data_IF_632575259722
#
_entry.id   IF_632575259722
#
_cell.length_a   1.000
_cell.length_b   1.000
_cell.length_c   1.000
_cell.angle_alpha   90.00
_cell.angle_beta   90.00
_cell.angle_gamma   90.00
#
_symmetry.space_group_name_H-M   'P 1'
#
loop_
_entity.id
_entity.type
_entity.pdbx_description
1 polymer ?
#
# COMPACT_ATOMS: atom_id res chain seq x y z
N UNK A 1 19.18 -16.01 -1.88
CA UNK A 1 18.40 -14.65 -1.58
C UNK A 1 19.66 -13.74 -2.18
N UNK A 2 20.56 -13.51 -2.64
CA UNK A 2 20.93 -12.00 -3.42
C UNK A 2 20.31 -12.80 -5.22
N UNK A 3 20.90 -14.33 -5.62
CA UNK A 3 20.01 -14.48 -7.02
C UNK A 3 18.69 -14.27 -6.86
N UNK A 4 18.17 -14.51 -5.69
CA UNK A 4 16.76 -14.60 -5.79
C UNK A 4 15.79 -13.12 -5.94
N UNK A 5 16.47 -12.08 -5.37
CA UNK A 5 16.42 -10.31 -5.33
C UNK A 5 16.60 -10.49 -6.98
N UNK A 6 17.80 -10.53 -7.53
CA UNK A 6 18.03 -10.78 -9.04
C UNK A 6 16.94 -11.05 -10.14
N UNK A 7 16.62 -12.26 -9.69
CA UNK A 7 15.73 -13.26 -10.59
C UNK A 7 13.93 -12.17 -10.43
N UNK A 8 14.14 -12.03 -9.28
CA UNK A 8 12.54 -11.33 -8.81
C UNK A 8 12.72 -10.01 -9.96
N UNK A 9 13.92 -8.87 -9.45
CA UNK A 9 14.25 -7.86 -10.73
C UNK A 9 13.57 -7.84 -12.22
N UNK A 10 14.89 -8.92 -12.12
CA UNK A 10 14.73 -9.31 -13.70
C UNK A 10 13.06 -10.09 -14.26
N UNK A 11 12.56 -10.35 -13.56
CA UNK A 11 10.88 -10.87 -14.01
C UNK A 11 10.03 -9.72 -14.08
N UNK A 12 10.43 -8.99 -13.07
CA UNK A 12 9.86 -7.59 -12.91
C UNK A 12 10.06 -6.85 -14.29
N UNK A 13 10.76 -6.78 -14.90
CA UNK A 13 11.48 -5.80 -16.58
C UNK A 13 11.01 -6.66 -17.37
N UNK A 14 10.68 -8.02 -17.13
CA UNK A 14 9.48 -8.95 -18.50
C UNK A 14 8.13 -8.83 -18.56
N UNK A 15 7.69 -8.21 -17.44
CA UNK A 15 6.24 -7.88 -17.51
C UNK A 15 5.92 -6.61 -18.87
N UNK A 16 4.78 -6.98 -19.36
CA UNK A 16 4.33 -6.30 -20.51
C UNK A 16 4.00 -4.98 -20.29
N UNK A 17 3.83 -4.62 -19.26
CA UNK A 17 3.51 -2.92 -18.67
C UNK A 17 4.65 -2.71 -17.64
N UNK A 18 5.82 -2.94 -17.78
CA UNK A 18 6.85 -2.86 -16.72
C UNK A 18 7.30 -1.08 -17.12
N UNK A 19 7.30 -0.43 -17.91
CA UNK A 19 7.82 1.04 -17.97
C UNK A 19 6.58 2.13 -17.62
N UNK A 20 5.52 1.78 -18.21
CA UNK A 20 4.06 1.92 -17.98
C UNK A 20 3.50 2.42 -15.95
N UNK A 21 3.82 1.41 -15.88
CA UNK A 21 3.63 1.02 -14.41
C UNK A 21 4.54 1.65 -13.07
N UNK A 22 5.86 1.28 -13.60
CA UNK A 22 6.84 2.51 -13.39
C UNK A 22 6.78 4.13 -13.44
N UNK A 23 6.58 4.30 -14.60
CA UNK A 23 6.26 5.47 -14.88
C UNK A 23 5.07 6.52 -14.07
N UNK A 24 3.83 5.53 -13.70
CA UNK A 24 3.03 5.93 -12.92
C UNK A 24 2.99 5.72 -11.69
N UNK A 25 3.53 4.76 -11.16
CA UNK A 25 4.29 4.58 -9.78
C UNK A 25 5.07 5.79 -9.29
N UNK A 26 5.48 6.49 -10.20
CA UNK A 26 6.92 7.84 -10.25
C UNK A 26 5.80 9.19 -9.90
N UNK A 27 4.94 8.96 -10.95
CA UNK A 27 4.26 10.17 -10.80
C UNK A 27 3.03 10.19 -9.26
N UNK A 28 2.49 9.18 -8.91
CA UNK A 28 1.98 9.25 -7.74
C UNK A 28 2.45 9.15 -6.56
N UNK A 29 4.15 8.58 -6.45
CA UNK A 29 5.13 8.57 -5.66
C UNK A 29 4.95 10.59 -5.52
N UNK A 30 5.62 11.23 -6.33
CA UNK A 30 5.45 12.88 -6.08
C UNK A 30 4.62 13.36 -5.84
N UNK A 31 3.23 13.00 -6.77
CA UNK A 31 2.36 14.12 -6.02
C UNK A 31 1.92 13.27 -4.95
N UNK A 32 2.18 12.41 -4.35
CA UNK A 32 2.09 12.08 -2.77
C UNK A 32 2.53 13.11 -2.04
N UNK A 33 4.40 13.13 -2.16
CA UNK A 33 4.94 14.10 -1.22
C UNK A 33 3.99 15.41 -1.24
N UNK A 34 3.78 15.83 -2.28
CA UNK A 34 3.21 17.68 -2.33
C UNK A 34 2.32 18.19 -1.90
N UNK A 35 0.94 16.63 -2.03
CA UNK A 35 -0.22 16.81 -1.18
C UNK A 35 0.39 16.42 0.61
N UNK A 36 0.74 15.37 0.61
CA UNK A 36 1.15 15.21 2.32
C UNK A 36 1.68 16.30 2.46
N UNK A 37 2.41 17.68 1.91
CA UNK A 37 3.60 18.86 2.62
C UNK A 37 2.02 19.99 2.41
N UNK A 38 1.39 20.00 1.22
CA UNK A 38 0.59 20.55 1.35
C UNK A 38 -0.76 20.59 2.10
N UNK A 39 -0.88 19.21 2.73
CA UNK A 39 -2.34 19.28 3.68
C UNK A 39 -1.24 19.06 5.00
N UNK A 40 -0.27 19.13 5.31
CA UNK A 40 0.44 19.72 6.58
C UNK A 40 -0.64 18.06 7.61
N UNK A 41 -1.07 17.07 7.31
CA UNK A 41 -1.28 15.89 7.92
C UNK A 41 -3.03 16.60 8.43
N UNK A 42 -3.76 17.25 7.39
CA UNK A 42 -5.31 17.14 7.67
C UNK A 42 -5.85 16.37 6.91
N UNK A 43 -5.19 15.65 5.84
CA UNK A 43 -5.87 14.33 5.20
C UNK A 43 -4.78 13.40 5.11
N UNK A 44 -5.17 12.02 4.59
CA UNK A 44 -3.95 11.18 4.69
C UNK A 44 -3.80 10.23 3.27
N UNK A 45 -4.36 11.38 2.40
CA UNK A 45 -4.30 11.15 0.71
C UNK A 45 -3.23 11.19 0.19
N UNK A 46 -2.04 11.79 0.98
CA UNK A 46 -0.98 12.38 0.24
C UNK A 46 -0.14 10.75 0.46
N UNK A 47 -0.39 10.05 1.84
CA UNK A 47 0.52 9.06 2.25
C UNK A 47 -0.12 7.99 1.75
N UNK A 48 -1.48 8.11 1.13
CA UNK A 48 -1.85 6.99 0.32
C UNK A 48 -1.28 6.59 -1.10
N UNK A 49 -0.79 8.08 -1.98
CA UNK A 49 -0.43 8.18 -2.65
C UNK A 49 1.46 7.61 -2.70
N UNK A 50 2.04 7.84 -1.81
CA UNK A 50 3.04 7.52 -1.58
C UNK A 50 3.16 5.65 -1.43
N UNK A 51 1.93 5.07 -0.90
CA UNK A 51 2.02 3.43 -1.00
C UNK A 51 1.44 3.12 -2.09
N UNK A 52 0.86 3.72 -3.14
CA UNK A 52 0.81 3.19 -4.37
C UNK A 52 2.04 2.18 -5.30
N UNK A 53 2.86 2.81 -5.39
CA UNK A 53 4.63 2.25 -5.26
C UNK A 53 4.47 0.93 -5.12
N UNK A 54 4.38 0.53 -4.00
CA UNK A 54 4.15 -0.49 -3.21
C UNK A 54 3.26 -1.51 -4.09
N UNK A 55 2.03 -1.25 -3.98
CA UNK A 55 1.09 -2.14 -4.86
C UNK A 55 1.18 -2.25 -6.30
N UNK A 56 1.74 -1.65 -7.36
CA UNK A 56 2.06 -1.49 -8.39
C UNK A 56 3.33 -2.45 -8.60
N UNK A 57 4.36 -2.36 -7.60
CA UNK A 57 5.26 -3.81 -7.83
C UNK A 57 4.48 -4.97 -8.19
N UNK A 58 3.70 -5.09 -6.93
CA UNK A 58 2.93 -6.44 -7.04
C UNK A 58 2.01 -6.90 -8.26
N UNK A 59 1.22 -5.67 -8.68
CA UNK A 59 0.79 -5.85 -10.05
C UNK A 59 1.54 -6.73 -11.24
N UNK A 60 2.74 -6.01 -11.29
CA UNK A 60 3.42 -5.86 -11.69
C UNK A 60 4.46 -7.36 -12.12
N UNK A 61 4.32 -8.27 -11.34
CA UNK A 61 4.45 -9.82 -10.77
C UNK A 61 3.22 -10.56 -11.12
N UNK A 62 2.15 -9.72 -10.44
CA UNK A 62 0.95 -10.93 -10.87
C UNK A 62 0.61 -10.82 -12.87
N UNK A 63 1.12 -9.69 -13.43
CA UNK A 63 0.76 -9.38 -14.89
C UNK A 63 2.28 -10.79 -15.47
N UNK A 64 3.04 -10.45 -14.75
CA UNK A 64 4.27 -11.46 -15.89
C UNK A 64 3.68 -12.91 -15.46
N UNK A 65 2.97 -13.39 -14.45
CA UNK A 65 2.63 -14.98 -14.58
C UNK A 65 1.29 -15.11 -15.71
N UNK A 66 1.16 -14.11 -16.30
CA UNK A 66 0.04 -14.41 -17.49
C UNK A 66 0.86 -14.90 -18.98
N UNK A 67 2.50 -14.85 -18.61
CA UNK A 67 2.81 -15.42 -20.10
C UNK A 67 2.76 -17.12 -20.06
N UNK A 68 2.93 -17.44 -21.48
CA UNK A 68 2.50 -18.72 -20.87
C UNK A 68 3.47 -19.82 -20.40
N UNK A 69 4.77 -18.91 -21.06
CA UNK A 69 6.04 -19.23 -20.45
C UNK A 69 6.19 -19.43 -19.20
N UNK A 70 6.06 -18.85 -18.07
CA UNK A 70 5.81 -18.68 -16.74
C UNK A 70 4.60 -19.52 -16.39
N UNK A 71 3.36 -19.45 -16.77
CA UNK A 71 2.29 -20.06 -16.17
C UNK A 71 2.67 -21.54 -16.16
N UNK A 72 3.28 -22.41 -17.18
CA UNK A 72 3.87 -23.64 -17.01
C UNK A 72 4.77 -23.61 -16.39
N UNK A 73 5.66 -22.78 -15.72
CA UNK A 73 7.11 -23.08 -15.15
C UNK A 73 6.63 -23.64 -13.33
N UNK A 74 7.48 -24.52 -12.79
CA UNK A 74 8.09 -24.25 -11.52
C UNK A 74 8.02 -23.25 -10.57
N UNK A 75 8.29 -22.03 -11.50
CA UNK A 75 8.54 -20.73 -10.79
C UNK A 75 7.14 -20.29 -10.36
N UNK A 76 6.03 -20.37 -11.21
CA UNK A 76 5.10 -19.41 -10.97
C UNK A 76 4.42 -19.26 -9.95
N UNK A 77 4.85 -20.48 -8.92
CA UNK A 77 4.36 -20.78 -7.02
C UNK A 77 5.64 -19.38 -6.53
N UNK A 78 6.62 -19.02 -7.01
CA UNK A 78 7.36 -18.23 -6.28
C UNK A 78 7.23 -16.72 -6.70
N UNK A 79 6.55 -16.62 -8.30
CA UNK A 79 6.48 -15.47 -8.51
C UNK A 79 4.83 -14.78 -8.26
N UNK A 80 4.22 -15.69 -7.72
CA UNK A 80 2.95 -15.00 -7.38
C UNK A 80 2.86 -14.96 -5.45
N UNK A 81 3.85 -15.86 -5.09
CA UNK A 81 3.95 -15.82 -2.97
C UNK A 81 4.96 -14.89 -2.42
N UNK A 82 6.53 -15.17 -3.33
CA UNK A 82 7.59 -15.02 -2.47
C UNK A 82 7.81 -13.18 -3.26
N UNK A 83 8.11 -13.36 -4.59
CA UNK A 83 9.19 -12.34 -5.41
C UNK A 83 8.33 -11.20 -5.20
N UNK A 84 7.03 -10.81 -4.95
CA UNK A 84 6.84 -9.45 -4.80
C UNK A 84 6.13 -8.92 -3.82
N UNK A 85 6.50 -9.78 -2.37
CA UNK A 85 6.52 -9.19 -0.92
C UNK A 85 8.44 -9.20 -0.63
N UNK A 86 9.76 -9.67 -1.40
CA UNK A 86 10.63 -9.42 -1.59
C UNK A 86 10.70 -7.75 -1.66
N UNK A 87 10.11 -7.20 -2.47
CA UNK A 87 10.44 -5.81 -3.24
C UNK A 87 9.22 -4.55 -2.24
N UNK A 88 7.84 -5.74 -1.83
CA UNK A 88 6.44 -4.51 -1.63
C UNK A 88 7.07 -4.25 0.55
N UNK A 89 7.58 -5.39 0.90
CA UNK A 89 8.09 -5.24 2.25
C UNK A 89 8.72 -4.62 2.72
N UNK A 90 10.42 -4.00 2.02
CA UNK A 90 11.12 -3.12 2.26
C UNK A 90 10.83 -1.62 2.37
N UNK A 91 9.79 -1.45 0.52
CA UNK A 91 9.00 0.01 0.10
C UNK A 91 8.06 0.31 1.12
N UNK A 92 7.41 -0.88 1.58
CA UNK A 92 6.36 -0.74 2.88
C UNK A 92 7.02 0.21 4.06
N UNK A 93 8.07 -0.73 4.57
CA UNK A 93 8.63 -0.18 5.99
C UNK A 93 9.02 1.23 5.67
N UNK A 94 9.76 1.67 4.78
CA UNK A 94 10.68 2.85 4.13
C UNK A 94 9.78 3.83 3.76
N UNK A 95 8.68 3.51 3.33
CA UNK A 95 7.43 4.73 3.54
C UNK A 95 6.90 5.11 4.80
N UNK A 96 6.69 3.83 5.14
CA UNK A 96 5.73 4.36 6.34
C UNK A 96 6.81 4.64 7.68
N UNK A 97 8.37 4.86 7.43
CA UNK A 97 9.02 4.75 8.56
C UNK A 97 9.29 6.54 7.51
N UNK A 98 9.68 7.04 6.84
CA UNK A 98 9.70 8.64 6.03
C UNK A 98 8.30 9.13 6.78
N UNK A 99 7.21 8.69 6.05
CA UNK A 99 6.12 9.55 6.68
C UNK A 99 5.80 9.59 8.34
N UNK A 100 5.72 8.55 9.02
CA UNK A 100 5.91 8.49 10.44
C UNK A 100 7.13 9.77 11.34
N UNK A 101 8.32 9.65 10.43
CA UNK A 101 9.30 10.86 10.66
C UNK A 101 9.17 12.38 10.71
N UNK A 102 8.33 12.28 9.39
CA UNK A 102 7.96 13.56 8.85
C UNK A 102 6.73 14.11 9.54
N UNK A 103 5.82 13.35 9.81
CA UNK A 103 4.87 14.01 10.97
C UNK A 103 5.08 13.84 12.41
N UNK A 104 6.37 13.21 12.92
CA UNK A 104 6.73 13.29 14.25
C UNK A 104 7.65 14.58 14.24
N UNK A 105 8.30 14.92 12.97
CA UNK A 105 8.50 16.43 13.13
C UNK A 105 8.14 17.70 12.73
N UNK A 106 6.55 17.45 12.20
CA UNK A 106 5.57 18.24 12.16
C UNK A 106 5.02 18.82 13.71
N UNK A 107 4.92 17.36 14.54
CA UNK A 107 4.09 17.35 15.78
C UNK A 107 5.34 18.55 17.14
N UNK A 108 6.28 18.75 16.63
CA UNK A 108 7.16 19.14 17.41
C UNK A 108 7.97 20.99 17.08
N UNK A 109 7.23 21.14 15.52
CA UNK A 109 7.05 22.42 15.26
C UNK A 109 6.00 23.20 15.53
N UNK A 110 6.00 24.44 16.08
CA UNK A 110 5.00 25.24 16.32
C UNK A 110 4.66 26.05 15.27
N UNK A 111 3.41 25.88 15.30
CA UNK A 111 2.68 26.06 14.01
C UNK A 111 1.33 26.74 14.79
N UNK A 112 0.74 27.70 13.90
CA UNK A 112 -1.02 29.14 14.30
C UNK A 112 -1.84 28.71 15.22
N UNK A 113 -1.76 27.39 15.21
CA UNK A 113 -2.93 26.46 15.39
C UNK A 113 -2.62 26.39 17.15
N UNK A 114 -3.86 25.84 17.96
CA UNK A 114 -4.09 25.48 19.29
C UNK A 114 -2.57 24.16 19.10
N UNK A 115 -1.43 24.10 19.87
CA UNK A 115 -0.68 23.32 20.50
C UNK A 115 -1.28 22.26 20.28
N UNK A 116 -2.24 21.60 21.06
CA UNK A 116 -3.09 20.07 21.47
C UNK A 116 -3.77 19.83 19.97
N UNK A 117 -4.65 20.94 19.21
CA UNK A 117 -5.18 20.29 18.32
C UNK A 117 -4.25 19.96 16.83
N UNK A 118 -2.91 20.59 17.20
CA UNK A 118 -2.41 20.04 16.09
C UNK A 118 -1.28 18.90 15.81
N UNK A 119 -0.77 18.64 17.67
CA UNK A 119 -0.48 17.27 17.71
C UNK A 119 -1.59 16.01 17.38
N UNK A 120 -2.60 16.04 18.59
CA UNK A 120 -4.03 15.44 18.14
C UNK A 120 -3.63 14.80 16.47
N UNK A 121 -4.16 16.06 15.28
CA UNK A 121 -4.13 15.91 14.02
C UNK A 121 -2.86 14.65 13.22
N UNK A 122 -1.80 15.27 13.91
CA UNK A 122 -1.03 14.42 13.29
C UNK A 122 -0.51 12.88 14.26
N UNK A 123 -1.10 12.89 15.40
CA UNK A 123 -1.45 11.19 16.25
C UNK A 123 -2.56 10.61 15.24
N UNK A 124 -3.42 11.15 14.80
CA UNK A 124 -4.56 10.51 13.97
C UNK A 124 -4.11 10.24 12.73
N UNK A 125 -3.21 10.86 11.75
CA UNK A 125 -2.82 10.79 10.63
C UNK A 125 -2.25 9.67 10.25
N UNK A 126 -0.28 9.52 11.68
CA UNK A 126 -0.02 8.18 11.25
C UNK A 126 -0.95 6.74 11.76
N UNK A 127 -2.07 6.99 12.65
CA UNK A 127 -2.85 5.52 12.84
C UNK A 127 -3.61 4.89 11.50
N UNK A 128 -4.31 6.19 11.43
CA UNK A 128 -5.31 6.19 9.77
C UNK A 128 -4.26 5.89 8.43
N UNK A 129 -3.11 6.39 8.48
CA UNK A 129 -2.21 5.79 7.47
C UNK A 129 -2.07 4.35 7.87
N UNK A 130 -1.54 3.77 8.88
CA UNK A 130 -1.13 2.27 9.44
C UNK A 130 -2.53 1.48 8.91
N UNK A 131 -3.51 2.00 9.04
CA UNK A 131 -4.89 1.27 8.77
C UNK A 131 -5.36 1.37 7.23
N UNK A 132 -5.16 2.06 6.57
CA UNK A 132 -5.00 2.08 5.34
C UNK A 132 -4.12 1.74 4.54
N UNK A 133 -3.26 1.62 5.10
CA UNK A 133 -1.82 0.82 4.18
C UNK A 133 -2.15 -0.56 4.80
N UNK A 134 -2.68 -1.48 5.67
CA UNK A 134 -3.34 -2.75 6.27
C UNK A 134 -3.76 -3.09 4.82
N UNK A 135 -5.26 -1.80 5.04
CA UNK A 135 -6.12 -2.33 4.21
C UNK A 135 -6.27 -2.46 2.37
N UNK A 136 -4.91 -1.54 1.84
CA UNK A 136 -4.52 -1.53 0.84
C UNK A 136 -3.60 -2.78 0.28
N UNK A 137 -2.80 -3.60 1.20
CA UNK A 137 -2.28 -4.21 1.21
C UNK A 137 -2.76 -5.72 1.26
N UNK A 138 -3.79 -5.63 1.77
CA UNK A 138 -5.03 -6.87 2.34
C UNK A 138 -6.13 -6.58 0.67
N UNK A 139 -6.24 -5.82 0.04
CA UNK A 139 -6.89 -5.57 -0.80
C UNK A 139 -5.73 -5.83 -2.42
N UNK A 140 -4.77 -5.41 -2.85
CA UNK A 140 -3.58 -6.03 -3.38
C UNK A 140 -3.97 -7.31 -3.56
N UNK A 141 -4.09 -8.25 -2.42
CA UNK A 141 -3.66 -9.57 -2.75
C UNK A 141 -5.22 -10.19 -2.29
N UNK A 142 -6.19 -9.79 -2.77
CA UNK A 142 -7.31 -10.28 -2.93
C UNK A 142 -7.88 -9.60 -4.31
N UNK A 143 -7.20 -8.37 -5.21
CA UNK A 143 -8.07 -8.03 -6.03
C UNK A 143 -7.64 -8.77 -7.51
N UNK A 144 -6.87 -9.64 -7.40
CA UNK A 144 -6.49 -10.43 -8.64
C UNK A 144 -7.10 -11.75 -8.67
N UNK A 145 -7.63 -11.78 -7.70
CA UNK A 145 -8.83 -13.22 -7.71
C UNK A 145 -10.04 -13.24 -7.84
N UNK A 146 -10.83 -11.91 -7.68
CA UNK A 146 -12.02 -10.97 -7.73
C UNK A 146 -12.10 -9.81 -7.37
N UNK A 147 -11.46 -9.40 -8.73
CA UNK A 147 -11.52 -8.10 -9.30
C UNK A 147 -13.20 -7.45 -8.53
N UNK A 148 -13.90 -7.55 -8.88
CA UNK A 148 -15.12 -7.01 -8.77
C UNK A 148 -15.16 -6.80 -6.88
N UNK A 149 -15.86 -7.82 -6.42
CA UNK A 149 -15.86 -7.96 -5.03
C UNK A 149 -14.82 -7.42 -4.41
N UNK A 150 -13.72 -7.83 -4.14
CA UNK A 150 -12.64 -6.80 -3.44
C UNK A 150 -12.73 -5.49 -3.50
N UNK A 151 -13.29 -5.16 -4.80
CA UNK A 151 -13.04 -3.48 -5.27
C UNK A 151 -14.45 -3.01 -4.66
N UNK A 152 -15.70 -3.42 -5.18
CA UNK A 152 -16.72 -3.32 -4.17
C UNK A 152 -16.47 -3.46 -2.30
N UNK A 153 -15.92 -3.87 -2.05
CA UNK A 153 -15.72 -4.23 -0.32
C UNK A 153 -14.15 -2.59 -0.10
N UNK A 154 -13.42 -2.93 -0.98
CA UNK A 154 -12.88 -1.91 -0.49
C UNK A 154 -13.24 -0.36 -0.97
N UNK A 155 -13.94 -0.27 -1.90
CA UNK A 155 -14.59 1.24 -1.97
C UNK A 155 -15.61 1.67 -0.63
N UNK A 156 -16.13 0.74 0.06
CA UNK A 156 -17.24 0.86 1.27
C UNK A 156 -16.18 0.98 2.11
N UNK A 157 -14.91 0.16 2.26
CA UNK A 157 -14.51 0.40 3.80
C UNK A 157 -13.28 2.07 3.51
N UNK A 158 -12.93 1.95 2.70
CA UNK A 158 -11.83 3.16 2.56
C UNK A 158 -12.13 4.46 2.12
N UNK A 159 -13.39 4.49 1.10
CA UNK A 159 -14.07 5.90 1.23
C UNK A 159 -14.66 6.63 2.55
N UNK A 160 -15.28 5.65 3.21
CA UNK A 160 -15.96 5.93 5.03
C UNK A 160 -14.33 6.63 5.46
N UNK A 161 -13.37 5.81 5.51
CA UNK A 161 -11.96 5.88 6.19
C UNK A 161 -11.16 7.19 6.16
N UNK A 162 -11.42 7.39 4.70
CA UNK A 162 -10.96 8.91 4.30
C UNK A 162 -11.46 10.31 4.61
N UNK A 163 -12.98 9.44 4.66
CA UNK A 163 -13.82 10.81 5.36
C UNK A 163 -14.28 10.87 6.54
N UNK A 164 -13.90 10.01 7.55
CA UNK A 164 -13.87 9.94 8.64
C UNK A 164 -12.47 10.53 9.09
N UNK A 165 -11.06 10.53 8.65
CA UNK A 165 -10.00 11.32 9.18
C UNK A 165 -10.19 12.36 8.81
N UNK A 166 -11.04 13.00 7.97
CA UNK A 166 -11.35 15.11 8.42
C UNK A 166 -12.18 15.01 9.16
N UNK A 167 -13.08 14.28 9.92
CA UNK A 167 -14.12 14.25 10.32
C UNK A 167 -13.61 15.13 11.90
N UNK A 168 -14.44 15.61 12.74
CA UNK A 168 -14.55 16.01 13.97
C UNK A 168 -14.89 15.11 15.09
N UNK A 169 -15.50 14.02 14.27
CA UNK A 169 -16.81 13.31 15.62
C UNK A 169 -16.35 11.86 15.23
N UNK A 170 -15.72 11.09 15.30
CA UNK A 170 -15.57 9.54 15.51
C UNK A 170 -14.15 9.14 16.36
N UNK A 171 -14.38 7.50 16.57
CA UNK A 171 -13.09 7.10 16.92
C UNK A 171 -11.78 6.97 17.10
N UNK A 172 -11.27 8.18 15.72
CA UNK A 172 -10.19 8.17 15.88
C UNK A 172 -9.58 9.00 16.40
N UNK A 173 -10.75 10.50 17.73
CA UNK A 173 -10.25 11.75 18.28
C UNK A 173 -10.02 10.37 19.41
N UNK A 174 -10.32 8.67 19.99
CA UNK A 174 -9.49 8.62 21.11
C UNK A 174 -8.31 7.85 21.04
N UNK A 175 -7.96 8.16 20.12
CA UNK A 175 -6.43 7.99 19.30
C UNK A 175 -5.08 9.06 19.26
N UNK A 176 -6.40 10.06 18.97
CA UNK A 176 -5.62 11.58 19.13
C UNK A 176 -4.86 12.15 20.54
N UNK A 177 -5.58 11.51 21.29
CA UNK A 177 -4.97 11.86 22.61
C UNK A 177 -4.38 10.98 22.75
N UNK A 178 -3.49 9.92 22.51
CA UNK A 178 -2.09 9.26 22.86
C UNK A 178 -0.82 9.87 22.55
N UNK A 179 0.15 9.28 23.08
CA UNK A 179 1.71 9.59 22.46
C UNK A 179 1.76 9.07 21.41
N UNK A 180 2.68 10.21 20.53
CA UNK A 180 3.06 9.88 18.97
C UNK A 180 3.54 8.52 19.15
N UNK A 181 4.50 8.60 20.03
CA UNK A 181 5.31 7.09 19.99
C UNK A 181 4.56 5.72 19.75
N UNK A 182 3.68 6.15 20.58
CA UNK A 182 2.54 4.38 20.72
C UNK A 182 2.06 4.72 19.61
N UNK A 183 1.42 5.89 19.02
CA UNK A 183 0.61 5.93 17.61
C UNK A 183 1.39 4.84 16.13
N UNK A 184 3.16 5.74 16.32
CA UNK A 184 4.06 5.43 15.72
C UNK A 184 3.98 3.39 15.68
N UNK A 185 4.46 3.30 16.87
CA UNK A 185 4.17 1.99 17.40
C UNK A 185 2.99 0.98 16.82
N UNK A 186 1.90 1.51 16.78
CA UNK A 186 0.59 0.73 16.68
C UNK A 186 0.79 0.43 15.13
N UNK A 187 0.92 2.18 14.16
CA UNK A 187 1.48 1.46 12.97
C UNK A 187 2.11 0.84 12.61
N UNK A 188 3.17 0.55 12.81
CA UNK A 188 3.71 -0.42 12.16
C UNK A 188 3.64 -1.62 12.68
N UNK A 189 3.06 -2.04 13.87
CA UNK A 189 2.11 -3.36 13.85
C UNK A 189 1.00 -3.70 12.73
N UNK A 190 0.28 -2.27 12.52
CA UNK A 190 -0.58 -2.40 11.36
C UNK A 190 -0.30 -2.82 9.80
N UNK A 191 1.10 -2.41 9.75
CA UNK A 191 1.81 -2.62 8.30
C UNK A 191 2.00 -4.08 8.63
N UNK A 192 2.68 -4.45 9.55
CA UNK A 192 3.34 -5.93 9.42
C UNK A 192 2.07 -6.84 9.26
N UNK A 193 0.97 -6.32 9.49
CA UNK A 193 -0.17 -7.33 10.02
C UNK A 193 -0.93 -7.61 8.33
N UNK A 194 -0.53 -6.17 7.97
CA UNK A 194 -1.29 -6.08 6.23
C UNK A 194 -0.59 -6.84 5.31
N UNK A 195 1.04 -6.94 5.77
CA UNK A 195 1.86 -7.80 5.08
C UNK A 195 1.57 -9.27 5.22
N UNK A 196 1.79 -9.62 6.52
CA UNK A 196 1.04 -11.12 6.96
C UNK A 196 -0.19 -11.37 6.29
N UNK A 197 -1.14 -10.85 6.16
CA UNK A 197 -2.26 -11.15 5.96
C UNK A 197 -2.38 -11.32 4.56
N UNK A 198 -1.72 -10.29 3.96
CA UNK A 198 -1.78 -10.47 2.43
C UNK A 198 -1.10 -11.52 1.83
N UNK A 199 0.36 -11.67 2.41
CA UNK A 199 1.23 -13.02 2.18
C UNK A 199 -0.04 -14.68 2.22
N UNK A 200 -0.77 -14.44 3.62
CA UNK A 200 -1.43 -15.75 3.42
C UNK A 200 -2.47 -15.43 2.87
N UNK A 201 -3.77 -14.41 2.03
CA UNK A 201 -4.46 -14.66 1.04
C UNK A 201 -3.45 -15.07 -0.20
N UNK A 202 -2.52 -14.60 -0.43
CA UNK A 202 -1.89 -14.51 -1.64
C UNK A 202 -1.46 -16.43 -1.65
N UNK A 203 -1.08 -16.99 -0.38
CA UNK A 203 -0.85 -18.33 -0.34
C UNK A 203 -2.29 -19.30 -0.54
N UNK A 204 -3.01 -18.48 0.44
CA UNK A 204 -4.46 -19.49 0.16
C UNK A 204 -4.98 -19.72 -0.71
N UNK A 205 -5.31 -17.83 -1.85
CA UNK A 205 -5.37 -18.37 -3.16
C UNK A 205 -4.33 -18.69 -4.17
N UNK A 206 -3.33 -19.59 -3.79
CA UNK A 206 -2.20 -19.60 -4.95
C UNK A 206 -3.19 -20.61 -6.14
N UNK A 207 -3.67 -21.30 -5.64
CA UNK A 207 -4.39 -22.53 -6.68
C UNK A 207 -5.29 -22.02 -7.67
N UNK A 208 -6.35 -21.06 -7.47
CA UNK A 208 -7.53 -20.70 -8.41
C UNK A 208 -6.68 -19.82 -9.47
N UNK A 209 -7.24 -19.76 -10.84
CA UNK A 209 -7.07 -19.20 -12.01
C UNK A 209 -7.23 -17.75 -11.88
N UNK A 210 -6.19 -16.41 -12.47
CA UNK A 210 -6.26 -14.91 -11.99
C UNK A 210 -7.81 -14.80 -12.95
N UNK A 211 -8.28 -13.45 -12.38
CA UNK A 211 -9.54 -13.59 -12.68
C UNK A 211 -9.73 -12.78 -14.34
N UNK A 212 -10.43 -12.99 -15.48
CA UNK A 212 -10.07 -12.46 -16.50
C UNK A 212 -10.35 -10.59 -16.31
N UNK A 213 -11.58 -10.32 -15.44
CA UNK A 213 -11.43 -8.79 -15.73
C UNK A 213 -10.24 -8.28 -15.24
N UNK A 214 -9.87 -8.91 -14.15
CA UNK A 214 -8.44 -7.49 -13.61
C UNK A 214 -7.44 -7.97 -15.07
N UNK A 215 -7.59 -8.58 -16.17
CA UNK A 215 -6.50 -8.58 -17.03
C UNK A 215 -7.14 -8.16 -18.11
N UNK A 216 -8.48 -8.12 -18.14
CA UNK A 216 -9.00 -7.31 -19.59
C UNK A 216 -7.82 -6.33 -19.91
N UNK A 217 -7.43 -5.52 -19.65
CA UNK A 217 -6.45 -4.12 -19.95
C UNK A 217 -5.17 -5.33 -20.73
N UNK A 218 -4.84 -6.52 -20.27
CA UNK A 218 -3.69 -6.79 -20.43
C UNK A 218 -3.75 -7.55 -21.69
N UNK A 219 -5.11 -7.91 -21.72
CA UNK A 219 -4.75 -9.28 -23.09
C UNK A 219 -4.92 -8.42 -24.60
N UNK A 220 -5.31 -7.42 -24.10
CA UNK A 220 -6.09 -6.49 -25.56
C UNK A 220 -4.32 -6.13 -26.32
N UNK A 221 -3.13 -6.39 -25.88
CA UNK A 221 -1.93 -6.10 -26.16
C UNK A 221 -1.12 -7.12 -26.36
N UNK A 222 -1.38 -8.76 -26.03
CA UNK A 222 -0.62 -9.75 -25.92
C UNK A 222 -1.22 -10.44 -27.32
#
# INVERSE_FOLDING_TARGET
MVNDYKNAFKLMTLSPKFKMQVILASIFFVLGIFLDIASTGTTVTGGVYIFIPAISMMELFYGANESGLIKSSPIRKKTLTYYPFLVTVPYSFIAYTLLAFYHAYLSRIDSPMSVVDEYAMQVKYIYALGLLVLLLLVYSAACYKGFVLSTIIFIIIVIPLIGCSQSKYLFLDFFGAQDINVAIGIGYLLVLLGLVLSMTITRLFYFRDIDRLSMRGIMKNA
#
